data_IF_507729461968
#
_entry.id   IF_507729461968
#
_cell.length_a   1.000
_cell.length_b   1.000
_cell.length_c   1.000
_cell.angle_alpha   90.00
_cell.angle_beta   90.00
_cell.angle_gamma   90.00
#
_symmetry.space_group_name_H-M   'P 1'
#
loop_
_entity.id
_entity.type
_entity.pdbx_description
1 polymer ?
#
# COMPACT_ATOMS: atom_id res chain seq x y z
N UNK A 1 -10.76 -6.59 -13.87
CA UNK A 1 -10.42 -6.18 -12.97
C UNK A 1 -8.98 -7.26 -12.25
N UNK A 2 -8.06 -6.67 -11.82
CA UNK A 2 -7.16 -7.30 -11.27
C UNK A 2 -7.84 -7.86 -10.23
N UNK A 3 -7.53 -8.66 -9.29
CA UNK A 3 -7.97 -9.13 -7.79
C UNK A 3 -6.92 -8.65 -7.36
N UNK A 4 -6.88 -8.07 -6.20
CA UNK A 4 -5.88 -8.13 -5.43
C UNK A 4 -5.76 -9.49 -4.90
N UNK A 5 -4.54 -9.38 -4.60
CA UNK A 5 -3.66 -10.96 -4.04
C UNK A 5 -4.20 -11.16 -2.65
N UNK A 6 -4.33 -12.33 -2.06
CA UNK A 6 -4.88 -12.58 -1.10
C UNK A 6 -3.93 -12.13 -0.11
N UNK A 7 -2.68 -11.85 0.49
CA UNK A 7 -1.82 -11.52 0.88
C UNK A 7 -1.94 -9.94 1.42
N UNK A 8 -2.73 -9.49 0.59
CA UNK A 8 -2.59 -7.99 0.35
C UNK A 8 -3.69 -7.03 1.19
N UNK A 9 -4.02 -6.94 2.42
CA UNK A 9 -5.31 -6.72 3.05
C UNK A 9 -4.75 -5.74 4.32
N UNK A 10 -5.67 -4.96 4.58
CA UNK A 10 -5.56 -3.94 5.90
C UNK A 10 -5.10 -5.24 7.04
N UNK A 11 -4.25 -4.24 7.62
CA UNK A 11 -2.93 -4.92 8.92
C UNK A 11 -2.34 -6.01 8.32
N UNK A 12 -1.74 -6.33 7.16
CA UNK A 12 -1.08 -6.75 6.61
C UNK A 12 0.68 -6.37 6.66
N UNK A 13 1.59 -6.45 6.64
CA UNK A 13 2.78 -6.19 6.75
C UNK A 13 3.57 -6.13 5.80
N UNK A 14 3.57 -5.34 4.63
CA UNK A 14 4.52 -4.51 3.27
C UNK A 14 6.12 -4.19 3.11
N UNK A 15 6.17 -4.81 2.51
CA UNK A 15 7.69 -4.14 1.89
C UNK A 15 6.99 -2.66 0.13
N UNK A 16 7.73 -2.06 0.33
CA UNK A 16 7.41 -1.15 -0.56
C UNK A 16 8.38 -1.24 -1.82
N UNK A 17 8.55 -0.55 -2.98
CA UNK A 17 9.92 -0.19 -3.52
C UNK A 17 11.08 0.44 -3.51
N UNK A 18 10.55 0.84 -2.25
CA UNK A 18 12.22 1.58 -1.84
C UNK A 18 12.51 0.97 -0.33
N UNK A 19 12.16 -0.40 -0.12
CA UNK A 19 12.60 -1.33 1.12
C UNK A 19 11.90 -1.10 2.57
N UNK A 20 10.95 0.24 2.39
CA UNK A 20 10.61 0.32 3.31
C UNK A 20 9.06 -0.17 4.08
N UNK A 21 9.24 -0.77 5.52
CA UNK A 21 8.32 -1.90 6.35
C UNK A 21 7.43 -0.84 6.13
N UNK A 22 5.79 -1.30 6.34
CA UNK A 22 4.67 -0.48 6.75
C UNK A 22 3.47 -1.47 6.61
N UNK A 23 2.80 -1.13 7.36
CA UNK A 23 1.59 -2.22 7.97
C UNK A 23 0.36 -1.28 6.85
N UNK A 24 -0.68 -2.19 6.53
CA UNK A 24 -1.65 -1.49 5.21
C UNK A 24 -2.89 -0.83 6.65
N UNK A 25 -2.90 0.39 6.05
CA UNK A 25 -4.10 1.20 6.98
C UNK A 25 -5.42 0.82 6.48
N UNK A 26 -5.79 1.23 4.91
CA UNK A 26 -6.57 1.35 3.53
C UNK A 26 -6.13 1.05 2.82
N UNK A 27 -6.91 0.33 1.50
CA UNK A 27 -6.71 0.09 -0.24
C UNK A 27 -7.75 0.57 0.06
N UNK A 28 -8.05 1.94 -1.49
CA UNK A 28 -8.99 2.24 -2.17
C UNK A 28 -8.57 3.05 -2.72
N UNK A 29 -9.75 4.00 -3.76
CA UNK A 29 -10.26 5.12 -4.29
C UNK A 29 -8.98 6.10 -4.07
N UNK A 30 -7.77 6.59 -4.67
CA UNK A 30 -7.04 7.93 -4.31
C UNK A 30 -7.07 8.66 -5.32
N UNK A 31 -7.51 10.54 -5.27
CA UNK A 31 -7.06 10.84 -6.08
C UNK A 31 -5.71 12.19 -6.23
N UNK A 32 -4.46 11.19 -7.17
CA UNK A 32 -3.10 11.61 -6.92
C UNK A 32 -3.43 13.68 -7.25
N UNK A 33 -2.76 13.92 -5.95
CA UNK A 33 -2.78 15.39 -6.44
C UNK A 33 -1.97 16.03 -7.16
N UNK A 34 -0.57 15.60 -7.45
CA UNK A 34 0.06 16.18 -8.98
C UNK A 34 -0.43 15.61 -10.32
N UNK A 35 -1.35 14.69 -10.49
CA UNK A 35 -1.82 13.79 -12.20
C UNK A 35 -3.19 14.51 -11.96
N UNK A 36 -4.03 14.57 -10.65
CA UNK A 36 -5.23 14.46 -10.59
C UNK A 36 -5.97 13.65 -11.37
N UNK A 37 -5.23 12.33 -11.36
CA UNK A 37 -5.75 10.64 -11.80
C UNK A 37 -6.07 10.27 -10.22
N UNK A 38 -7.51 9.52 -10.99
CA UNK A 38 -7.89 8.58 -10.00
C UNK A 38 -7.67 7.27 -9.86
N UNK A 39 -6.98 7.00 -8.74
CA UNK A 39 -6.05 5.71 -8.61
C UNK A 39 -7.30 4.65 -7.96
N UNK A 40 -7.93 3.40 -8.01
CA UNK A 40 -9.14 2.65 -7.72
C UNK A 40 -8.62 2.02 -6.63
N UNK A 41 -7.00 1.82 -6.49
CA UNK A 41 -6.22 0.66 -5.43
C UNK A 41 -5.29 1.18 -5.05
N UNK A 42 -5.28 2.51 -4.49
CA UNK A 42 -3.86 2.86 -3.79
C UNK A 42 -3.71 2.44 -2.73
N UNK A 43 -2.64 2.39 -1.59
CA UNK A 43 -2.48 1.55 -0.37
C UNK A 43 -1.74 2.60 0.17
N UNK A 44 -2.73 2.79 1.27
CA UNK A 44 -2.54 3.37 2.70
C UNK A 44 -1.21 2.96 3.59
N UNK A 45 -0.37 3.29 3.66
CA UNK A 45 0.45 2.85 4.83
C UNK A 45 1.12 3.90 5.88
N UNK A 46 1.62 2.47 6.97
CA UNK A 46 1.63 3.45 8.34
C UNK A 46 3.16 2.63 8.48
N UNK A 47 4.32 3.37 9.38
CA UNK A 47 5.32 2.41 9.51
C UNK A 47 4.95 1.92 11.16
N UNK A 48 5.23 1.00 11.46
CA UNK A 48 5.32 0.01 12.57
C UNK A 48 5.32 0.28 14.04
N UNK A 49 6.39 1.39 13.68
CA UNK A 49 7.15 2.33 15.23
C UNK A 49 6.10 3.55 15.07
N UNK A 50 4.77 3.97 14.21
CA UNK A 50 4.68 5.17 14.13
C UNK A 50 5.44 6.20 13.37
N UNK A 51 4.70 7.09 12.88
CA UNK A 51 5.49 7.87 12.11
C UNK A 51 4.53 8.60 11.09
N UNK A 52 5.29 9.06 10.10
CA UNK A 52 4.73 9.85 8.67
C UNK A 52 4.25 8.68 7.83
N UNK A 53 2.50 8.88 7.77
CA UNK A 53 2.03 7.55 6.81
C UNK A 53 1.86 7.98 5.61
N UNK A 54 2.05 7.05 4.39
CA UNK A 54 2.73 7.88 3.19
C UNK A 54 1.34 6.52 2.19
N UNK A 55 1.08 7.16 0.90
CA UNK A 55 0.63 6.57 -0.19
C UNK A 55 1.29 5.36 -1.08
N UNK A 56 0.95 4.07 -1.44
CA UNK A 56 1.87 3.41 -2.98
C UNK A 56 0.58 3.15 -3.85
N UNK A 57 0.95 4.22 -4.81
CA UNK A 57 -0.38 4.01 -5.71
C UNK A 57 -0.50 3.03 -6.75
N UNK A 58 0.53 2.45 -6.83
CA UNK A 58 0.45 1.06 -7.49
C UNK A 58 0.75 -0.61 -6.51
N UNK A 59 -0.38 -0.81 -5.81
CA UNK A 59 -0.35 -2.07 -5.11
C UNK A 59 0.46 -3.43 -5.78
N UNK A 60 0.65 -3.35 -6.88
CA UNK A 60 1.55 -4.27 -7.50
C UNK A 60 2.67 -4.37 -6.84
N UNK A 61 3.14 -2.95 -6.82
CA UNK A 61 5.04 -2.82 -6.68
C UNK A 61 4.92 -3.18 -5.11
N UNK A 62 4.21 -3.23 -4.46
CA UNK A 62 4.28 -4.20 -2.98
C UNK A 62 4.52 -5.39 -3.16
N UNK A 63 5.55 -5.80 -1.90
CA UNK A 63 5.85 -7.34 -1.70
C UNK A 63 5.24 -7.87 0.16
N UNK A 64 5.08 -8.85 0.17
CA UNK A 64 4.66 -9.30 1.36
C UNK A 64 5.90 -9.38 2.40
N UNK A 65 6.04 -8.72 3.80
CA UNK A 65 6.97 -8.94 4.57
C UNK A 65 7.44 -10.09 4.95
N UNK A 66 6.39 -10.86 5.21
CA UNK A 66 6.63 -12.31 5.77
C UNK A 66 6.14 -12.94 4.88
N UNK A 67 6.69 -13.76 3.86
CA UNK A 67 5.96 -15.02 3.02
C UNK A 67 6.13 -16.24 3.75
N UNK A 68 5.41 -16.71 4.66
CA UNK A 68 5.06 -17.75 4.83
C UNK A 68 5.22 -18.91 3.82
#
# INVERSE_FOLDING_TARGET
MSRLPGWLHEGARVLDPEDREGVIQFIGEWEDPATRRIIPKAVFLRPEGGGREWIVPDHQALREADPR
#
